data_IF_596243912419
#
_entry.id   IF_596243912419
#
_cell.length_a   1.000
_cell.length_b   1.000
_cell.length_c   1.000
_cell.angle_alpha   90.00
_cell.angle_beta   90.00
_cell.angle_gamma   90.00
#
_symmetry.space_group_name_H-M   'P 1'
#
loop_
_entity.id
_entity.type
_entity.pdbx_description
1 polymer ?
#
# COMPACT_ATOMS: atom_id res chain seq x y z
N UNK A 1 6.58 -2.16 -0.06
CA UNK A 1 5.39 -3.64 0.00
C UNK A 1 4.18 -3.49 -0.66
N UNK A 2 3.86 -4.99 -1.04
CA UNK A 2 2.62 -4.99 -1.80
C UNK A 2 1.61 -5.20 -0.48
N UNK A 3 0.25 -4.89 -0.38
CA UNK A 3 -0.29 -5.85 0.63
C UNK A 3 -1.65 -6.28 -0.06
N UNK A 4 -2.05 -6.84 -0.75
CA UNK A 4 -3.32 -6.92 -1.64
C UNK A 4 -3.44 -8.98 -1.71
N UNK A 5 -5.11 -9.19 -1.66
CA UNK A 5 -4.68 -10.50 -1.49
C UNK A 5 -5.17 -11.36 -2.40
N UNK A 6 -5.19 -10.52 -4.08
CA UNK A 6 -5.18 -10.67 -5.18
C UNK A 6 -3.80 -11.35 -6.07
N UNK A 7 -3.20 -12.87 -5.93
CA UNK A 7 -2.49 -12.76 -6.52
C UNK A 7 -1.75 -12.19 -8.05
N UNK A 8 -2.78 -12.47 -8.82
CA UNK A 8 -2.87 -11.77 -10.35
C UNK A 8 -2.10 -10.05 -10.21
N UNK A 9 -3.00 -9.46 -9.23
CA UNK A 9 -2.43 -8.21 -9.00
C UNK A 9 -1.30 -7.92 -8.28
N UNK A 10 -0.84 -8.46 -7.58
CA UNK A 10 0.50 -8.86 -7.23
C UNK A 10 1.23 -8.56 -7.86
N UNK A 11 1.30 -10.28 -8.68
CA UNK A 11 2.17 -10.59 -9.34
C UNK A 11 3.27 -9.86 -10.55
N UNK A 12 1.52 -8.99 -10.92
CA UNK A 12 1.80 -7.86 -12.69
C UNK A 12 2.66 -6.79 -12.13
N UNK A 13 2.17 -6.04 -10.62
CA UNK A 13 2.84 -5.11 -10.02
C UNK A 13 4.07 -4.56 -9.46
N UNK A 14 4.90 -6.43 -9.04
CA UNK A 14 5.81 -6.61 -8.55
C UNK A 14 6.69 -6.91 -9.45
N UNK A 15 6.27 -7.51 -11.10
CA UNK A 15 7.30 -7.30 -12.01
C UNK A 15 7.37 -6.30 -12.57
N UNK A 16 6.68 -5.44 -12.88
CA UNK A 16 6.50 -4.00 -13.29
C UNK A 16 7.95 -3.12 -12.13
N UNK A 17 7.68 -2.90 -10.91
CA UNK A 17 8.47 -2.44 -10.16
C UNK A 17 9.42 -3.36 -9.98
N UNK A 18 9.76 -4.60 -10.20
CA UNK A 18 11.13 -5.00 -9.91
C UNK A 18 12.25 -4.26 -11.27
N UNK A 19 11.36 -4.33 -12.53
CA UNK A 19 11.86 -3.64 -13.42
C UNK A 19 12.32 -2.66 -13.66
N UNK A 20 11.58 -1.64 -13.28
CA UNK A 20 12.17 0.03 -12.41
C UNK A 20 13.30 0.08 -11.35
N UNK A 21 13.40 -1.07 -11.18
CA UNK A 21 14.75 -0.69 -10.00
C UNK A 21 14.20 -1.50 -8.63
N UNK A 22 12.79 -1.47 -8.24
CA UNK A 22 12.68 -1.71 -6.83
C UNK A 22 12.79 -2.82 -6.54
N UNK A 23 12.88 -3.00 -5.11
CA UNK A 23 12.68 -4.31 -4.52
C UNK A 23 11.47 -4.26 -3.92
N UNK A 24 10.70 -5.37 -4.36
CA UNK A 24 9.47 -5.36 -4.07
C UNK A 24 9.31 -6.88 -2.80
N UNK A 25 8.21 -6.36 -1.73
CA UNK A 25 8.43 -7.80 -1.23
C UNK A 25 6.56 -7.53 -1.13
N UNK A 26 5.72 -8.58 -1.07
CA UNK A 26 4.09 -8.84 -0.84
C UNK A 26 3.69 -9.71 0.71
N UNK A 27 2.52 -9.26 0.59
CA UNK A 27 1.55 -9.92 1.62
C UNK A 27 0.30 -10.01 1.18
N UNK A 28 -0.58 -10.74 1.51
CA UNK A 28 -2.05 -11.24 1.06
C UNK A 28 -2.77 -10.67 2.52
N UNK A 29 -2.22 -10.42 3.86
CA UNK A 29 -2.81 -10.14 5.38
C UNK A 29 -2.28 -9.13 5.85
N UNK A 30 -3.10 -8.33 6.92
CA UNK A 30 -3.12 -7.22 7.59
C UNK A 30 -1.90 -7.28 8.76
N UNK A 31 -2.17 -8.90 9.28
CA UNK A 31 -1.63 -9.02 10.74
C UNK A 31 0.13 -8.75 10.03
N UNK A 32 0.71 -9.68 9.17
CA UNK A 32 2.14 -9.50 8.51
C UNK A 32 2.39 -8.01 8.46
N UNK A 33 1.77 -7.42 7.96
CA UNK A 33 1.72 -5.98 7.35
C UNK A 33 2.08 -5.22 9.12
N UNK A 34 1.01 -5.40 10.16
CA UNK A 34 1.25 -4.82 11.49
C UNK A 34 2.18 -5.64 12.79
N UNK A 35 2.48 -6.44 11.96
CA UNK A 35 3.86 -7.55 12.63
C UNK A 35 5.37 -6.73 12.16
N UNK A 36 5.35 -5.81 11.23
CA UNK A 36 6.67 -5.60 10.97
C UNK A 36 7.48 -5.18 11.70
N UNK A 37 8.66 -5.26 12.02
CA UNK A 37 9.42 -4.72 13.21
C UNK A 37 10.99 -4.47 12.34
N UNK A 38 10.88 -5.01 11.51
CA UNK A 38 12.76 -5.05 10.62
C UNK A 38 12.40 -5.48 9.48
N UNK A 39 13.21 -4.96 8.69
CA UNK A 39 13.38 -4.56 7.35
C UNK A 39 12.33 -3.84 7.03
N UNK A 40 11.97 -2.71 7.31
CA UNK A 40 10.65 -1.85 7.00
C UNK A 40 10.68 -1.42 5.74
N UNK A 41 9.38 -1.14 5.03
CA UNK A 41 9.63 -1.04 3.69
C UNK A 41 9.70 0.69 3.72
N UNK A 42 10.31 1.41 2.50
CA UNK A 42 10.20 2.77 2.18
C UNK A 42 9.19 2.67 1.61
N UNK A 43 7.66 2.11 1.48
CA UNK A 43 6.52 2.49 1.26
C UNK A 43 5.76 1.50 0.97
N UNK A 44 4.40 1.38 1.03
CA UNK A 44 3.47 0.65 1.68
C UNK A 44 2.32 0.73 0.71
N UNK A 45 2.14 0.12 -0.15
CA UNK A 45 0.78 -0.17 -1.62
C UNK A 45 -0.13 -1.00 -0.39
N UNK A 46 -1.34 -0.49 -0.21
CA UNK A 46 -2.25 -1.32 0.81
C UNK A 46 -3.68 -1.06 0.19
N UNK A 47 -3.92 -2.72 -0.56
CA UNK A 47 -5.64 -2.74 -0.74
C UNK A 47 -6.45 -2.38 0.45
N UNK A 48 -7.48 -1.42 0.23
CA UNK A 48 -8.42 -1.27 1.41
C UNK A 48 -9.21 -2.70 1.99
N UNK A 49 -9.27 -3.38 1.13
CA UNK A 49 -9.96 -5.03 1.80
C UNK A 49 -9.25 -5.85 1.44
N UNK A 50 -8.69 -6.89 2.46
CA UNK A 50 -7.91 -8.02 2.41
C UNK A 50 -8.17 -9.12 3.20
N UNK A 51 -8.74 -9.94 2.70
CA UNK A 51 -9.46 -11.11 3.37
C UNK A 51 -10.44 -10.75 4.29
N UNK A 52 -10.99 -9.80 4.28
CA UNK A 52 -12.24 -9.38 4.93
C UNK A 52 -11.50 -8.07 5.81
N UNK A 53 -10.66 -7.83 5.92
CA UNK A 53 -9.99 -6.54 6.92
C UNK A 53 -9.85 -5.34 6.14
N UNK A 54 -10.16 -4.58 6.70
CA UNK A 54 -10.35 -3.01 6.45
C UNK A 54 -9.11 -2.11 6.02
N UNK A 55 -8.33 -2.53 5.61
CA UNK A 55 -7.55 -1.61 4.73
C UNK A 55 -7.07 -0.35 5.55
N UNK A 56 -8.04 0.16 5.71
CA UNK A 56 -8.54 2.00 6.93
C UNK A 56 -7.85 1.85 8.30
N UNK A 57 -8.09 0.39 8.69
CA UNK A 57 -8.02 0.29 10.06
C UNK A 57 -6.43 -0.10 10.38
N UNK A 58 -5.78 -0.77 9.39
CA UNK A 58 -4.36 -1.32 9.66
C UNK A 58 -3.59 0.13 9.36
N UNK A 59 -4.07 1.22 8.49
CA UNK A 59 -3.79 2.30 7.96
C UNK A 59 -3.27 2.90 9.43
N UNK A 60 -4.95 2.83 10.05
CA UNK A 60 -4.36 3.77 11.51
C UNK A 60 -3.62 3.49 12.26
N UNK A 61 -3.44 2.27 12.65
CA UNK A 61 -2.37 1.52 13.32
C UNK A 61 -1.48 1.73 12.71
N UNK A 62 -1.13 1.42 11.39
CA UNK A 62 0.59 1.70 11.42
C UNK A 62 1.12 3.52 11.97
N UNK A 63 0.20 3.89 11.62
CA UNK A 63 0.03 6.09 11.41
C UNK A 63 0.53 5.96 13.32
N UNK A 64 -0.05 4.96 14.36
CA UNK A 64 -0.11 5.38 15.56
C UNK A 64 1.07 4.88 15.98
N UNK A 65 1.85 3.97 15.19
CA UNK A 65 3.11 3.23 15.83
C UNK A 65 4.12 3.93 16.11
N UNK A 66 4.76 4.41 16.43
CA UNK A 66 6.20 5.43 16.75
C UNK A 66 7.48 4.41 15.45
N UNK A 67 7.15 2.98 15.30
CA UNK A 67 7.96 2.34 14.48
C UNK A 67 7.59 3.03 12.93
N UNK A 68 6.43 2.90 12.42
CA UNK A 68 6.03 2.70 11.09
C UNK A 68 5.27 3.63 10.71
N UNK A 69 5.02 4.94 11.57
CA UNK A 69 4.40 5.84 11.08
C UNK A 69 4.36 7.01 10.04
N UNK A 70 6.14 6.58 10.16
CA UNK A 70 7.04 7.59 8.69
C UNK A 70 6.81 6.76 7.35
N UNK A 71 6.62 5.55 7.79
CA UNK A 71 6.29 4.96 5.99
C UNK A 71 4.58 5.17 5.15
N UNK A 72 5.28 5.91 4.08
CA UNK A 72 4.37 6.42 3.09
C UNK A 72 3.50 5.19 2.69
N UNK A 73 2.12 5.32 3.19
CA UNK A 73 1.05 4.43 2.32
C UNK A 73 0.05 5.00 1.06
N UNK A 74 0.03 4.28 0.49
CA UNK A 74 -0.62 4.41 -0.94
C UNK A 74 -1.78 3.54 -0.66
N UNK A 75 -3.38 3.89 -0.65
CA UNK A 75 -4.12 2.88 -0.73
C UNK A 75 -4.64 2.74 -1.96
N UNK A 76 -4.99 1.66 -2.06
CA UNK A 76 -5.37 1.19 -3.32
C UNK A 76 -7.14 0.57 -3.29
N UNK A 77 -8.25 1.14 -3.90
CA UNK A 77 -9.58 0.62 -4.42
C UNK A 77 -9.79 0.62 -5.49
N UNK A 78 -11.37 -0.06 -5.87
CA UNK A 78 -11.49 -0.47 -6.96
C UNK A 78 -13.16 0.81 -6.96
N UNK A 79 -13.02 1.09 -5.69
CA UNK A 79 -14.33 2.03 -5.37
C UNK A 79 -13.34 3.34 -5.02
N UNK A 80 -14.12 4.62 -6.30
CA UNK A 80 -13.50 5.82 -5.93
C UNK A 80 -14.13 6.66 -4.68
N UNK A 81 -15.28 6.04 -4.22
CA UNK A 81 -15.97 6.90 -2.98
C UNK A 81 -15.26 7.12 -1.88
N UNK A 82 -14.09 6.36 -1.75
CA UNK A 82 -13.84 5.93 -0.23
C UNK A 82 -11.96 6.32 -0.02
N UNK A 83 -11.56 7.76 -1.02
CA UNK A 83 -10.83 8.41 -0.61
C UNK A 83 -10.86 8.82 0.43
N UNK A 84 -11.57 9.94 0.74
CA UNK A 84 -11.24 10.56 1.67
C UNK A 84 -11.47 9.85 2.93
N UNK A 85 -12.48 8.85 3.56
CA UNK A 85 -11.81 7.77 4.08
C UNK A 85 -10.86 7.20 4.35
N UNK A 86 -9.99 6.89 3.19
CA UNK A 86 -8.55 6.55 3.60
C UNK A 86 -7.64 7.33 4.17
N UNK A 87 -7.82 8.95 3.20
CA UNK A 87 -6.93 9.77 3.17
C UNK A 87 -7.20 9.96 5.34
N UNK A 88 -8.24 10.49 5.72
CA UNK A 88 -8.58 10.32 6.95
C UNK A 88 -8.36 9.19 7.46
N UNK A 89 -7.74 7.84 7.10
CA UNK A 89 -6.99 7.02 8.08
C UNK A 89 -5.69 7.56 8.20
N UNK A 90 -4.92 8.29 7.57
CA UNK A 90 -3.97 8.74 7.76
C UNK A 90 -3.14 8.34 5.96
N UNK A 91 -3.70 7.65 5.58
CA UNK A 91 -2.72 7.65 4.11
C UNK A 91 -1.91 8.59 3.19
N UNK A 92 -0.93 8.32 2.74
CA UNK A 92 -0.26 9.65 2.12
C UNK A 92 -1.33 9.84 0.78
N UNK A 93 -1.81 9.02 0.02
CA UNK A 93 -2.04 9.19 -0.89
C UNK A 93 -3.02 7.94 -1.35
N UNK A 94 -4.30 7.94 -2.43
CA UNK A 94 -5.06 6.96 -3.14
C UNK A 94 -5.09 7.10 -4.16
N UNK A 95 -5.32 5.33 -5.21
CA UNK A 95 -4.97 5.34 -6.13
C UNK A 95 -6.25 4.25 -6.81
N UNK A 96 -7.30 4.23 -7.65
CA UNK A 96 -8.30 3.95 -8.00
C UNK A 96 -7.72 3.02 -9.01
N UNK A 97 -8.50 1.20 -8.65
CA UNK A 97 -8.39 0.43 -9.75
C UNK A 97 -9.21 0.59 -11.05
N UNK A 98 -9.38 0.34 -12.15
CA UNK A 98 -7.68 0.02 -13.09
C UNK A 98 -7.43 1.14 -12.50
N UNK A 99 -5.52 1.33 -12.77
CA UNK A 99 -4.52 2.33 -12.39
C UNK A 99 -3.57 2.07 -13.41
N UNK A 100 -3.29 3.44 -14.21
CA UNK A 100 -2.35 2.87 -15.08
C UNK A 100 -0.93 2.88 -14.19
N UNK A 101 0.08 2.30 -14.63
CA UNK A 101 1.29 2.26 -14.30
C UNK A 101 2.49 3.26 -13.71
N UNK A 102 1.94 4.56 -14.75
CA UNK A 102 2.72 5.40 -14.67
C UNK A 102 2.15 6.69 -13.48
N UNK A 103 0.93 5.83 -13.00
CA UNK A 103 0.79 7.20 -12.31
C UNK A 103 1.18 6.68 -10.84
N UNK A 104 1.18 5.19 -10.62
CA UNK A 104 1.46 4.47 -9.10
C UNK A 104 2.83 5.07 -9.54
N UNK A 105 3.97 4.89 -10.57
CA UNK A 105 5.46 5.25 -10.58
C UNK A 105 5.25 6.59 -9.88
N UNK A 106 4.32 7.41 -10.61
CA UNK A 106 4.83 8.90 -9.99
C UNK A 106 4.26 9.47 -8.68
N UNK A 107 3.32 8.26 -8.11
CA UNK A 107 2.78 8.51 -6.58
C UNK A 107 4.04 8.35 -5.49
N UNK A 108 4.82 7.26 -6.23
CA UNK A 108 5.81 6.25 -5.27
C UNK A 108 6.92 6.94 -5.48
N UNK A 109 7.42 8.04 -6.73
CA UNK A 109 8.75 9.04 -6.78
C UNK A 109 8.17 9.91 -5.47
N UNK A 110 7.10 10.48 -5.90
CA UNK A 110 6.79 11.90 -4.70
C UNK A 110 6.86 11.27 -3.54
N UNK A 111 7.13 10.03 -3.13
CA UNK A 111 6.98 9.92 -1.66
C UNK A 111 8.04 9.14 -1.20
N UNK A 112 8.54 8.85 -2.27
CA UNK A 112 10.30 8.32 -1.91
C UNK A 112 11.11 9.13 -2.15
N UNK A 113 11.38 10.61 -2.87
CA UNK A 113 11.88 11.07 -2.89
C UNK A 113 13.18 12.43 -1.86
#
# INVERSE_FOLDING_TARGET
MIADDDPGIVDAIELLLEFEGYQVSSTIDGSTVLDMKMELPDLLLLDIWMLGEDGRDICKKLKQSELTKNIPVIMVSASKDIKESALAAGADDFLAKPFEINDLLTKIKNLTA
#
